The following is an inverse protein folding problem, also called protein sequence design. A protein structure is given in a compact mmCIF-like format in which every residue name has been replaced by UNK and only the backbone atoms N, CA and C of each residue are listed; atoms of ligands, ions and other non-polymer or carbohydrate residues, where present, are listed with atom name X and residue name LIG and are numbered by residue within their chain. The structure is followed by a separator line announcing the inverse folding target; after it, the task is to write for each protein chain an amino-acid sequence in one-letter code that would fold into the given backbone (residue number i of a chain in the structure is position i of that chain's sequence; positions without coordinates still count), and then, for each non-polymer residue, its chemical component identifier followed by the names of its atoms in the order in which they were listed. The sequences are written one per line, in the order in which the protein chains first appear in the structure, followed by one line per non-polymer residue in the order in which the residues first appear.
data_IF_148455281327
#
_entry.id   IF_148455281327
#
_cell.length_a   1.000
_cell.length_b   1.000
_cell.length_c   1.000
_cell.angle_alpha   90.00
_cell.angle_beta   90.00
_cell.angle_gamma   90.00
#
_symmetry.space_group_name_H-M   'P 1'
#
loop_
_entity.id
_entity.type
_entity.pdbx_description
1 polymer ?
#
# COMPACT_ATOMS: atom_id res chain seq x y z
N UNK A 1 19.38 -17.62 -9.12
CA UNK A 1 19.50 -16.40 -9.67
C UNK A 1 18.01 -16.33 -8.19
N UNK A 2 18.17 -16.05 -6.68
CA UNK A 2 17.25 -15.75 -5.88
C UNK A 2 16.80 -13.99 -6.18
N UNK A 3 15.57 -14.41 -7.15
CA UNK A 3 14.69 -13.05 -6.62
C UNK A 3 14.65 -12.35 -5.25
N UNK A 4 15.07 -11.37 -4.99
CA UNK A 4 15.23 -10.83 -3.33
C UNK A 4 13.61 -10.30 -3.87
N UNK A 5 12.67 -11.09 -3.17
CA UNK A 5 11.14 -10.65 -3.33
C UNK A 5 11.04 -9.16 -1.93
N UNK A 6 11.88 -8.38 -1.89
CA UNK A 6 12.15 -7.13 -1.34
C UNK A 6 11.25 -5.85 -1.82
N UNK A 7 10.62 -6.30 -2.85
CA UNK A 7 10.19 -4.98 -3.35
C UNK A 7 10.96 -3.84 -4.67
N UNK A 8 12.34 -3.70 -4.15
CA UNK A 8 13.21 -2.53 -4.44
C UNK A 8 12.85 -2.54 -5.92
N UNK A 9 12.86 -3.69 -6.65
CA UNK A 9 12.36 -3.78 -8.29
C UNK A 9 11.36 -2.72 -8.66
N UNK A 10 10.28 -3.06 -8.13
CA UNK A 10 9.04 -2.41 -8.21
C UNK A 10 9.00 -1.26 -7.50
N UNK A 11 9.83 -0.37 -6.72
CA UNK A 11 9.67 0.88 -6.21
C UNK A 11 10.47 1.73 -7.83
N UNK A 12 11.88 1.21 -7.78
CA UNK A 12 12.48 1.11 -8.76
C UNK A 12 11.74 2.04 -9.88
N UNK A 13 10.61 0.76 -10.49
CA UNK A 13 9.82 0.99 -11.62
C UNK A 13 8.89 2.06 -11.46
N UNK A 14 8.69 2.41 -10.65
CA UNK A 14 7.39 3.15 -9.91
C UNK A 14 8.18 4.89 -10.04
N UNK A 15 9.30 4.84 -9.77
CA UNK A 15 10.18 5.76 -9.83
C UNK A 15 10.47 6.58 -11.03
N UNK A 16 11.01 5.54 -12.04
CA UNK A 16 11.38 5.90 -13.50
C UNK A 16 10.05 6.32 -14.12
N UNK A 17 8.84 5.59 -13.76
CA UNK A 17 7.60 6.21 -14.63
C UNK A 17 6.81 7.79 -14.15
N UNK A 18 7.68 7.41 -12.42
CA UNK A 18 6.95 8.98 -11.79
C UNK A 18 8.11 10.25 -12.77
N UNK A 19 9.02 9.76 -12.66
CA UNK A 19 10.21 10.63 -13.70
C UNK A 19 10.03 11.02 -15.36
N UNK A 20 9.14 9.94 -16.18
CA UNK A 20 8.82 10.22 -17.35
C UNK A 20 7.52 10.97 -17.19
N UNK A 21 6.82 10.64 -16.48
CA UNK A 21 5.56 11.19 -16.07
C UNK A 21 5.77 12.81 -16.12
N UNK A 22 6.68 13.03 -14.97
CA UNK A 22 7.16 14.38 -14.67
C UNK A 22 7.85 15.49 -15.65
N UNK A 23 8.65 14.33 -16.62
CA UNK A 23 9.23 15.10 -17.66
C UNK A 23 8.05 15.59 -18.73
N UNK A 24 7.39 14.97 -18.67
CA UNK A 24 5.91 15.11 -20.20
C UNK A 24 5.76 16.10 -19.65
N UNK A 25 5.04 16.40 -18.75
CA UNK A 25 4.20 17.45 -17.88
C UNK A 25 4.87 18.92 -17.71
N UNK A 26 6.22 18.57 -17.43
CA UNK A 26 6.67 19.61 -17.23
C UNK A 26 6.89 20.33 -16.32
N UNK A 27 6.75 19.03 -14.87
CA UNK A 27 6.33 19.31 -13.34
C UNK A 27 8.16 19.36 -12.72
N UNK A 28 8.65 20.51 -12.89
CA UNK A 28 10.06 20.31 -12.80
C UNK A 28 10.41 20.82 -11.16
N UNK A 29 9.89 20.41 -10.52
CA UNK A 29 9.78 20.14 -8.91
C UNK A 29 9.80 18.90 -8.68
N UNK A 30 9.57 18.25 -9.39
CA UNK A 30 9.38 16.59 -9.08
C UNK A 30 10.19 16.36 -9.38
N UNK A 31 11.40 15.65 -8.87
CA UNK A 31 12.33 14.62 -8.87
C UNK A 31 12.54 13.39 -8.17
N UNK A 32 11.61 12.38 -8.63
CA UNK A 32 11.36 11.53 -8.57
C UNK A 32 12.88 10.21 -8.21
N UNK A 33 13.87 10.61 -8.97
CA UNK A 33 15.18 9.91 -9.16
C UNK A 33 15.63 10.34 -7.88
N UNK A 34 15.73 11.11 -7.53
CA UNK A 34 16.16 11.42 -5.97
C UNK A 34 15.44 10.66 -4.73
N UNK A 35 14.18 10.35 -4.86
CA UNK A 35 13.55 9.89 -3.66
C UNK A 35 14.17 8.65 -3.24
N UNK A 36 13.94 8.41 -2.09
CA UNK A 36 14.46 6.78 -1.11
C UNK A 36 12.86 6.17 -1.25
N UNK A 37 13.39 4.93 -2.19
CA UNK A 37 12.84 3.67 -1.40
C UNK A 37 13.17 3.17 -0.57
N UNK A 38 11.73 2.82 0.12
CA UNK A 38 11.67 2.09 1.79
C UNK A 38 11.00 1.01 1.64
N UNK A 39 11.19 -0.24 2.34
CA UNK A 39 10.33 -1.62 2.08
C UNK A 39 10.47 -1.68 3.61
N UNK A 40 9.07 -1.58 4.43
CA UNK A 40 8.87 -1.68 5.96
C UNK A 40 8.78 -2.98 6.17
N UNK A 41 9.75 -2.79 7.31
CA UNK A 41 9.90 -3.98 7.98
C UNK A 41 8.99 -4.39 9.03
N UNK A 42 8.56 -5.63 9.60
CA UNK A 42 8.01 -5.66 10.75
C UNK A 42 6.24 -5.35 10.65
N UNK A 43 5.84 -5.30 9.29
CA UNK A 43 4.88 -5.29 9.18
C UNK A 43 3.88 -6.77 9.40
N UNK A 44 2.24 -6.33 9.74
CA UNK A 44 0.90 -7.41 9.66
C UNK A 44 1.42 -8.29 8.70
N UNK A 45 1.54 -9.30 8.42
CA UNK A 45 1.89 -10.49 7.88
C UNK A 45 0.46 -11.03 8.02
N UNK A 46 0.44 -11.72 6.65
CA UNK A 46 -0.91 -12.66 6.60
C UNK A 46 -0.21 -14.30 6.55
N UNK A 47 -1.03 -14.92 7.27
CA UNK A 47 -1.41 -16.43 6.51
C UNK A 47 -1.77 -17.02 5.99
N UNK A 48 -3.30 -16.49 5.60
CA UNK A 48 -3.87 -17.28 4.25
C UNK A 48 -3.88 -16.15 3.13
N UNK A 49 -3.79 -16.98 2.19
CA UNK A 49 -3.47 -16.44 0.63
C UNK A 49 -4.83 -15.85 0.24
N UNK A 50 -5.88 -16.43 0.61
CA UNK A 50 -7.21 -15.31 0.41
C UNK A 50 -7.11 -13.88 0.70
N UNK A 51 -6.06 -13.58 1.94
CA UNK A 51 -6.52 -12.52 2.78
C UNK A 51 -5.54 -11.34 2.00
N UNK A 52 -5.02 -11.58 0.79
CA UNK A 52 -4.02 -10.85 0.02
C UNK A 52 -4.77 -9.20 0.09
N UNK A 53 -5.50 -9.11 -0.27
CA UNK A 53 -6.15 -7.97 -1.07
C UNK A 53 -6.88 -6.70 0.24
N UNK A 54 -7.02 -7.61 1.28
CA UNK A 54 -8.23 -7.59 2.48
C UNK A 54 -6.45 -6.42 3.21
N UNK A 55 -5.54 -7.30 3.48
CA UNK A 55 -4.56 -6.92 4.30
C UNK A 55 -3.81 -5.30 3.04
N UNK A 56 -3.62 -5.60 1.52
CA UNK A 56 -3.80 -4.61 1.03
C UNK A 56 -4.52 -3.31 1.14
N UNK A 57 -5.47 -3.38 1.29
CA UNK A 57 -6.86 -2.24 1.50
C UNK A 57 -6.53 -1.76 2.97
N UNK A 58 -6.17 -2.72 4.30
CA UNK A 58 -5.65 -2.20 5.39
C UNK A 58 -4.67 -1.36 5.44
N UNK A 59 -3.45 -1.33 4.81
CA UNK A 59 -2.45 -1.02 4.64
C UNK A 59 -2.48 0.15 4.04
N UNK A 60 -3.33 0.52 2.99
CA UNK A 60 -3.57 1.66 2.35
C UNK A 60 -4.77 2.54 3.00
N UNK A 61 -5.34 2.25 3.73
CA UNK A 61 -6.29 2.57 5.13
C UNK A 61 -5.34 3.24 6.24
N UNK A 62 -4.65 2.38 6.82
CA UNK A 62 -3.71 3.36 7.49
C UNK A 62 -2.81 4.35 6.85
N UNK A 63 -1.92 4.27 5.50
CA UNK A 63 -0.68 5.38 5.09
C UNK A 63 -1.66 6.17 5.16
N UNK A 64 -3.12 6.32 4.35
CA UNK A 64 -3.87 7.43 4.19
C UNK A 64 -4.12 8.49 4.74
N UNK A 65 -4.29 7.94 6.43
CA UNK A 65 -4.81 8.76 7.46
C UNK A 65 -2.92 8.92 7.97
N UNK A 66 -2.43 8.50 7.80
CA UNK A 66 -0.82 8.50 8.64
C UNK A 66 -0.98 7.86 9.85
N UNK A 67 -1.41 6.85 9.62
CA UNK A 67 -1.45 6.41 10.67
C UNK A 67 -0.49 4.30 11.02
N UNK A 68 0.13 3.87 11.52
CA UNK A 68 0.20 2.48 11.79
C UNK A 68 -0.37 1.60 11.79
N UNK A 69 0.26 0.62 11.21
CA UNK A 69 -0.03 -0.98 10.34
C UNK A 69 -0.32 -1.56 11.93
N UNK A 70 -1.46 -0.59 12.73
CA UNK A 70 -1.92 -1.74 13.98
C UNK A 70 -3.10 -2.95 14.20
N UNK A 71 -2.95 -3.64 12.58
CA UNK A 71 -3.63 -4.84 12.42
C UNK A 71 -3.19 -5.89 12.31
N UNK A 72 -3.76 -6.86 12.30
CA UNK A 72 -3.29 -8.90 11.82
C UNK A 72 -4.39 -9.72 11.43
N UNK A 73 -3.77 -10.51 10.93
CA UNK A 73 -4.67 -11.91 11.21
C UNK A 73 -5.85 -12.16 11.26
N UNK A 74 -5.99 -11.99 12.94
CA UNK A 74 -7.15 -12.86 13.34
C UNK A 74 -8.29 -11.83 12.91
N UNK A 75 -8.06 -10.11 12.64
CA UNK A 75 -9.29 -9.46 12.70
C UNK A 75 -9.45 -9.85 11.14
N UNK A 76 -9.06 -9.76 10.26
CA UNK A 76 -9.70 -9.70 9.08
C UNK A 76 -10.94 -10.55 8.86
N UNK A 77 -11.71 -11.26 9.16
CA UNK A 77 -12.78 -11.73 8.99
C UNK A 77 -13.91 -10.53 9.59
N UNK A 78 -13.73 -9.68 10.90
CA UNK A 78 -14.26 -8.91 10.68
C UNK A 78 -13.93 -7.15 9.85
N UNK A 79 -12.88 -7.29 9.41
CA UNK A 79 -12.35 -6.36 8.81
C UNK A 79 -13.15 -6.73 7.03
N UNK A 80 -13.12 -7.79 6.70
CA UNK A 80 -14.03 -8.10 5.32
C UNK A 80 -15.27 -7.51 5.87
N UNK A 81 -16.08 -8.13 6.70
CA UNK A 81 -17.59 -7.68 7.08
C UNK A 81 -17.68 -6.17 6.93
N UNK A 82 -16.97 -5.33 7.17
CA UNK A 82 -16.79 -4.03 7.69
C UNK A 82 -16.48 -3.27 6.13
N UNK A 83 -14.91 -3.89 5.65
CA UNK A 83 -15.25 -3.41 3.70
C UNK A 83 -16.65 -3.77 3.05
N UNK A 84 -17.65 -4.93 3.29
CA UNK A 84 -18.88 -4.97 2.59
C UNK A 84 -19.37 -4.30 2.91
N UNK A 85 -19.99 -3.59 3.96
CA UNK A 85 -20.84 -2.67 4.90
C UNK A 85 -20.42 -1.58 3.95
N UNK A 86 -18.76 -1.54 4.32
CA UNK A 86 -18.74 0.17 3.64
C UNK A 86 -18.71 0.22 1.73
N UNK A 87 -18.36 -0.62 1.37
CA UNK A 87 -19.25 -0.78 -0.33
C UNK A 87 -20.70 -0.41 -0.58
N UNK A 88 -21.18 -1.28 0.24
CA UNK A 88 -22.75 -1.08 0.29
C UNK A 88 -23.27 0.38 0.86
N UNK A 89 -22.16 0.90 1.60
CA UNK A 89 -22.82 2.71 1.57
C UNK A 89 -22.98 3.02 2.92
N UNK A 90 -22.99 1.87 3.50
CA UNK A 90 -24.00 1.75 5.09
C UNK A 90 -22.77 1.96 6.43
N UNK A 91 -21.44 2.72 5.87
CA UNK A 91 -21.06 3.29 7.10
C UNK A 91 -20.61 4.88 6.96
N UNK A 92 -21.63 6.02 6.92
CA UNK A 92 -20.86 7.32 7.24
C UNK A 92 -19.88 7.41 8.03
N UNK A 93 -18.90 7.71 8.16
CA UNK A 93 -17.53 7.99 9.17
C UNK A 93 -18.39 8.95 9.81
N UNK A 94 -17.52 8.93 11.43
CA UNK A 94 -17.79 9.93 12.49
C UNK A 94 -16.08 10.52 12.23
#
# INVERSE_FOLDING_TARGET
MTLSMDGTAHINLIKDFLEEAAEKRRYKMLKPKNWVGFCAKNVPLRTKAYDCGVFTCQFNECVSRNGSANFSQKQMEDIRKQMAEEIYGKLRYE
#
